data_IF_126333071636
#
_entry.id   IF_126333071636
#
_cell.length_a   1.000
_cell.length_b   1.000
_cell.length_c   1.000
_cell.angle_alpha   90.00
_cell.angle_beta   90.00
_cell.angle_gamma   90.00
#
_symmetry.space_group_name_H-M   'P 1'
#
loop_
_entity.id
_entity.type
_entity.pdbx_description
1 polymer ?
#
# COMPACT_ATOMS: atom_id res chain seq x y z
N UNK A 1 -21.96 -42.36 -26.43
CA UNK A 1 -22.07 -42.18 -24.59
C UNK A 1 -21.24 -41.64 -23.90
N UNK A 2 -20.81 -40.41 -24.09
CA UNK A 2 -19.59 -39.75 -23.71
C UNK A 2 -20.58 -39.12 -22.69
N UNK A 3 -19.99 -39.74 -20.64
CA UNK A 3 -20.88 -39.05 -19.82
C UNK A 3 -20.55 -37.37 -19.44
N UNK A 4 -21.86 -36.93 -18.92
CA UNK A 4 -21.60 -35.22 -18.35
C UNK A 4 -21.20 -35.78 -16.78
N UNK A 5 -19.73 -35.67 -17.24
CA UNK A 5 -19.07 -35.15 -15.55
C UNK A 5 -19.28 -33.98 -15.18
N UNK A 6 -19.89 -34.09 -14.07
CA UNK A 6 -20.23 -32.99 -13.34
C UNK A 6 -18.80 -31.96 -12.76
N UNK A 7 -18.93 -30.66 -13.71
CA UNK A 7 -18.27 -29.81 -12.66
C UNK A 7 -17.84 -29.25 -11.73
N UNK A 8 -17.30 -29.84 -10.24
CA UNK A 8 -16.98 -29.83 -9.13
C UNK A 8 -16.38 -28.55 -8.85
N UNK A 9 -17.16 -26.81 -8.95
CA UNK A 9 -16.39 -26.05 -8.70
C UNK A 9 -16.12 -25.80 -7.16
N UNK A 10 -15.12 -25.24 -6.45
CA UNK A 10 -14.69 -25.29 -5.39
C UNK A 10 -15.36 -24.52 -4.59
N UNK A 11 -16.06 -24.88 -3.71
CA UNK A 11 -16.82 -24.38 -2.26
C UNK A 11 -15.62 -23.34 -1.42
N UNK A 12 -15.87 -22.20 -2.08
CA UNK A 12 -15.00 -21.03 -0.74
C UNK A 12 -15.38 -21.40 0.30
N UNK A 13 -14.77 -21.80 1.31
CA UNK A 13 -14.95 -22.10 2.86
C UNK A 13 -14.91 -20.46 3.49
N UNK A 14 -16.02 -20.01 4.14
CA UNK A 14 -16.23 -18.96 4.67
C UNK A 14 -15.21 -18.28 5.61
N UNK A 15 -14.21 -17.05 5.58
CA UNK A 15 -13.16 -17.10 6.68
C UNK A 15 -13.87 -16.76 8.12
N UNK A 16 -15.20 -16.24 8.22
CA UNK A 16 -16.02 -16.09 9.28
C UNK A 16 -17.26 -16.79 8.52
N UNK A 17 -17.51 -17.50 10.30
CA UNK A 17 -19.32 -18.04 10.23
C UNK A 17 -19.83 -17.01 11.34
N UNK A 18 -21.35 -16.82 11.13
CA UNK A 18 -22.21 -16.43 11.73
C UNK A 18 -22.46 -17.32 12.79
N UNK A 19 -22.64 -17.54 13.82
CA UNK A 19 -22.91 -18.42 14.76
C UNK A 19 -24.49 -17.57 15.59
N UNK A 20 -24.86 -16.97 16.12
CA UNK A 20 -26.27 -16.11 16.43
C UNK A 20 -26.20 -14.98 15.19
N UNK A 21 -28.03 -15.34 14.80
CA UNK A 21 -28.42 -14.17 13.81
C UNK A 21 -29.51 -13.50 14.39
N UNK A 22 -29.18 -13.40 15.68
CA UNK A 22 -30.45 -12.49 16.48
C UNK A 22 -29.61 -11.56 17.52
N UNK A 23 -28.02 -11.40 16.94
CA UNK A 23 -27.67 -10.05 17.81
C UNK A 23 -28.17 -8.81 18.02
N UNK A 24 -27.89 -8.05 18.94
CA UNK A 24 -28.53 -6.57 19.44
C UNK A 24 -27.61 -5.88 18.67
N UNK A 25 -28.50 -4.67 18.39
CA UNK A 25 -27.05 -3.26 17.48
C UNK A 25 -26.07 -2.98 18.73
N UNK A 26 -26.47 -3.35 19.81
CA UNK A 26 -25.07 -2.73 20.91
C UNK A 26 -23.99 -3.95 20.38
N UNK A 27 -24.39 -5.01 20.17
CA UNK A 27 -23.25 -6.30 20.20
C UNK A 27 -22.58 -6.13 18.98
N UNK A 28 -23.77 -5.80 17.84
CA UNK A 28 -23.15 -5.70 16.48
C UNK A 28 -22.01 -4.40 16.65
N UNK A 29 -22.30 -3.33 17.38
CA UNK A 29 -21.90 -2.19 17.34
C UNK A 29 -20.27 -2.28 17.95
N UNK A 30 -20.06 -3.29 18.77
CA UNK A 30 -19.10 -3.38 19.69
C UNK A 30 -18.05 -4.31 18.52
N UNK A 31 -18.61 -5.54 17.99
CA UNK A 31 -17.80 -6.26 16.95
C UNK A 31 -17.33 -5.23 16.18
N UNK A 32 -18.04 -4.43 15.24
CA UNK A 32 -17.57 -3.13 14.08
C UNK A 32 -16.45 -2.33 14.62
N UNK A 33 -16.77 -1.87 16.31
CA UNK A 33 -15.61 -1.27 16.66
C UNK A 33 -14.35 -1.60 17.16
N UNK A 34 -14.31 -3.06 17.08
CA UNK A 34 -13.01 -3.79 17.56
C UNK A 34 -12.95 -3.97 16.26
N UNK A 35 -13.29 -4.34 14.80
CA UNK A 35 -12.78 -4.44 13.51
C UNK A 35 -12.16 -2.94 12.99
N UNK A 36 -13.13 -2.05 13.76
CA UNK A 36 -12.65 -0.76 13.32
C UNK A 36 -11.32 -0.06 14.55
N UNK A 37 -10.66 -0.67 14.99
CA UNK A 37 -9.58 -0.14 15.69
C UNK A 37 -8.39 -1.26 15.43
N UNK A 38 -8.51 -2.51 14.59
CA UNK A 38 -7.81 -3.27 13.86
C UNK A 38 -7.24 -2.66 12.59
N UNK A 39 -8.00 -1.61 12.13
CA UNK A 39 -7.52 -0.71 10.89
C UNK A 39 -7.15 0.82 11.29
N UNK A 40 -5.85 1.20 11.67
CA UNK A 40 -5.08 2.33 11.30
C UNK A 40 -5.39 2.98 9.93
N UNK A 41 -5.80 4.26 9.61
CA UNK A 41 -5.05 4.95 8.60
C UNK A 41 -3.45 4.58 8.29
N UNK A 42 -3.15 4.17 7.66
CA UNK A 42 -2.05 4.08 7.12
C UNK A 42 -1.12 5.22 7.10
N UNK A 43 0.02 5.38 7.07
CA UNK A 43 0.56 6.65 7.15
C UNK A 43 0.70 7.43 6.07
N UNK A 44 0.39 8.71 5.55
CA UNK A 44 0.34 8.65 4.28
C UNK A 44 1.70 8.54 3.79
N UNK A 45 2.26 7.90 2.58
CA UNK A 45 3.42 7.59 1.90
C UNK A 45 4.28 9.00 2.17
N UNK A 46 5.58 9.03 2.22
CA UNK A 46 5.90 10.15 2.38
C UNK A 46 6.48 10.69 0.81
N UNK A 47 6.04 11.91 0.46
CA UNK A 47 5.64 11.77 -0.89
C UNK A 47 7.42 12.40 -1.24
N UNK A 48 8.29 11.58 -2.32
CA UNK A 48 9.26 11.99 -2.35
C UNK A 48 9.52 12.87 -3.46
N UNK A 49 10.04 14.26 -3.13
CA UNK A 49 10.34 15.36 -3.85
C UNK A 49 11.21 14.72 -5.40
N UNK A 50 10.70 14.89 -6.58
CA UNK A 50 11.04 14.27 -7.49
C UNK A 50 12.49 14.77 -8.12
N UNK A 51 13.45 14.90 -8.51
CA UNK A 51 14.49 15.22 -8.01
C UNK A 51 14.88 16.76 -8.85
N UNK A 52 14.42 16.59 -9.78
CA UNK A 52 13.83 18.13 -11.11
C UNK A 52 13.20 19.22 -9.96
N UNK A 53 12.50 19.05 -9.19
CA UNK A 53 12.31 19.82 -7.89
C UNK A 53 12.82 20.04 -6.62
N UNK A 54 14.49 19.12 -6.19
CA UNK A 54 14.81 19.06 -5.22
C UNK A 54 15.56 20.72 -4.97
N UNK A 55 15.36 21.48 -3.94
CA UNK A 55 15.66 22.76 -3.22
C UNK A 55 17.16 22.98 -3.85
N UNK A 56 17.91 21.73 -3.70
CA UNK A 56 19.53 22.20 -3.98
C UNK A 56 19.68 22.76 -5.47
N UNK A 57 18.81 22.48 -6.27
CA UNK A 57 18.73 22.87 -8.09
C UNK A 57 18.31 24.14 -8.09
N UNK A 58 17.63 25.19 -7.12
CA UNK A 58 17.58 26.59 -6.96
C UNK A 58 18.29 27.39 -6.63
N UNK A 59 19.81 26.37 -6.16
CA UNK A 59 20.97 27.35 -5.99
C UNK A 59 21.88 26.81 -6.77
N UNK A 60 23.21 27.85 -7.16
CA UNK A 60 24.40 27.08 -7.94
C UNK A 60 25.15 26.37 -7.45
N UNK A 61 25.67 25.04 -7.14
CA UNK A 61 26.61 24.48 -7.00
C UNK A 61 27.90 24.39 -7.29
N UNK A 62 28.97 24.36 -6.19
CA UNK A 62 30.21 24.33 -6.86
C UNK A 62 30.46 23.04 -7.53
N UNK A 63 31.54 23.01 -8.27
CA UNK A 63 32.09 21.84 -8.80
C UNK A 63 33.24 21.63 -8.67
N UNK A 64 33.98 20.53 -8.74
CA UNK A 64 35.36 20.22 -8.62
C UNK A 64 36.02 20.61 -9.56
N UNK A 65 37.53 21.03 -9.76
CA UNK A 65 38.30 20.93 -11.05
C UNK A 65 39.02 19.85 -10.67
N UNK A 66 39.82 19.42 -11.87
CA UNK A 66 40.04 18.15 -11.65
C UNK A 66 39.59 16.95 -12.51
N UNK A 67 40.23 16.17 -13.08
CA UNK A 67 40.02 14.76 -13.67
C UNK A 67 39.03 14.13 -12.75
N UNK A 68 37.36 13.60 -13.90
CA UNK A 68 36.58 13.32 -13.41
C UNK A 68 35.23 14.66 -13.17
N UNK A 69 35.90 15.66 -12.78
CA UNK A 69 34.98 16.81 -12.21
C UNK A 69 34.08 17.42 -12.93
N UNK A 70 33.90 17.65 -14.93
CA UNK A 70 33.51 17.85 -15.16
C UNK A 70 32.13 16.80 -16.09
N UNK A 71 32.59 15.00 -15.77
CA UNK A 71 31.66 14.42 -15.67
C UNK A 71 30.68 14.09 -14.81
N UNK A 72 31.06 14.16 -13.37
CA UNK A 72 30.00 14.08 -12.30
C UNK A 72 29.04 15.64 -12.50
N UNK A 73 29.79 16.41 -13.38
CA UNK A 73 28.67 17.63 -13.10
C UNK A 73 27.10 17.42 -13.45
N UNK A 74 27.10 16.61 -14.05
CA UNK A 74 25.40 15.71 -14.94
C UNK A 74 24.91 14.61 -14.07
N UNK A 75 25.65 14.41 -13.22
CA UNK A 75 25.18 13.00 -12.09
C UNK A 75 24.14 13.48 -11.22
N UNK A 76 22.89 12.64 -11.16
CA UNK A 76 21.91 12.75 -9.93
C UNK A 76 22.95 12.87 -8.37
N UNK A 77 22.42 13.73 -7.49
CA UNK A 77 23.13 13.57 -6.28
C UNK A 77 22.51 13.69 -5.37
#
# INVERSE_FOLDING_TARGET
MSGDEPVVEPVETPLLRVVNADATPEEIAAIVAVFASLGGPEAPRERRTPEWQAHHRKVRPSFAHGPGGWRSSGMPR
#
